data_IF_920397071035
#
_entry.id   IF_920397071035
#
_cell.length_a   1.000
_cell.length_b   1.000
_cell.length_c   1.000
_cell.angle_alpha   90.00
_cell.angle_beta   90.00
_cell.angle_gamma   90.00
#
_symmetry.space_group_name_H-M   'P 1'
#
loop_
_entity.id
_entity.type
_entity.pdbx_description
1 polymer ?
#
# COMPACT_ATOMS: atom_id res chain seq x y z
N UNK A 1 -6.60 2.63 20.47
CA UNK A 1 -5.36 2.31 19.92
C UNK A 1 -5.62 3.08 18.38
N UNK A 2 -4.03 3.43 17.40
CA UNK A 2 -4.26 3.84 16.60
C UNK A 2 -4.27 2.19 15.70
N UNK A 3 -4.89 1.58 14.72
CA UNK A 3 -4.80 0.96 13.96
C UNK A 3 -4.55 1.43 12.64
N UNK A 4 -3.17 1.05 11.94
CA UNK A 4 -2.45 1.72 11.40
C UNK A 4 -2.52 0.15 9.79
N UNK A 5 -2.51 0.69 8.69
CA UNK A 5 -2.41 -0.24 7.53
C UNK A 5 -1.57 0.33 6.43
N UNK A 6 -0.50 -0.06 6.57
CA UNK A 6 0.35 -0.36 5.49
C UNK A 6 -0.44 -0.64 3.66
N UNK A 7 -0.22 0.06 2.87
CA UNK A 7 -0.76 -0.16 1.17
C UNK A 7 0.36 -0.16 0.24
N UNK A 8 0.72 -1.13 -0.39
CA UNK A 8 1.85 -0.76 -1.07
C UNK A 8 1.49 -1.84 -2.09
N UNK A 9 2.55 -1.14 -3.60
CA UNK A 9 2.27 -1.46 -4.86
C UNK A 9 2.73 -2.93 -5.00
N UNK A 10 3.49 -3.92 -4.22
CA UNK A 10 4.07 -4.74 -4.15
C UNK A 10 5.13 -5.10 -3.01
N UNK A 11 5.16 -6.98 -2.88
CA UNK A 11 5.91 -6.75 -1.76
C UNK A 11 7.62 -7.19 -1.76
N UNK A 12 8.76 -6.28 -2.11
CA UNK A 12 9.46 -6.61 -2.98
C UNK A 12 10.40 -7.52 -1.93
N UNK A 13 10.93 -8.34 -2.04
CA UNK A 13 12.01 -8.90 -1.24
C UNK A 13 12.75 -7.95 -0.58
N UNK A 14 13.86 -7.09 -1.31
CA UNK A 14 14.54 -6.04 -0.53
C UNK A 14 14.04 -5.21 -0.06
N UNK A 15 13.11 -5.10 0.13
CA UNK A 15 12.78 -4.53 1.40
C UNK A 15 11.89 -5.17 2.52
N UNK A 16 12.31 -6.85 2.23
CA UNK A 16 12.04 -7.50 3.62
C UNK A 16 12.15 -6.97 5.24
N UNK A 17 13.07 -6.33 5.26
CA UNK A 17 13.69 -6.20 6.71
C UNK A 17 13.38 -4.91 6.94
N UNK A 18 12.71 -3.71 6.01
CA UNK A 18 11.96 -2.59 6.49
C UNK A 18 10.35 -2.89 6.76
N UNK A 19 9.64 -3.93 5.96
CA UNK A 19 8.41 -4.21 6.44
C UNK A 19 8.60 -5.50 7.42
N UNK A 20 9.28 -5.62 8.26
CA UNK A 20 9.52 -7.22 9.38
C UNK A 20 9.49 -5.28 10.59
N UNK A 21 10.37 -4.81 10.50
CA UNK A 21 10.93 -4.04 10.99
C UNK A 21 9.49 -3.02 11.07
N UNK A 22 8.54 -2.64 10.66
CA UNK A 22 7.78 -1.74 10.69
C UNK A 22 6.48 -2.92 11.49
N UNK A 23 6.25 -4.07 10.93
CA UNK A 23 5.39 -5.11 11.82
C UNK A 23 5.63 -5.06 12.97
N UNK A 24 7.07 -5.32 13.43
CA UNK A 24 7.17 -5.33 15.43
C UNK A 24 7.51 -3.99 15.65
N UNK A 25 7.55 -2.74 15.35
CA UNK A 25 7.78 -1.25 15.96
C UNK A 25 6.05 -0.72 15.51
N UNK A 26 5.72 -0.77 14.74
CA UNK A 26 3.74 0.23 14.12
C UNK A 26 2.62 -1.02 14.50
N UNK A 27 3.26 -2.31 14.25
CA UNK A 27 2.08 -2.95 14.56
C UNK A 27 0.83 -3.18 13.36
N UNK A 28 1.59 -2.88 12.13
CA UNK A 28 0.35 -2.24 11.13
C UNK A 28 -0.13 -3.59 10.27
N UNK A 29 -0.22 -3.56 9.79
CA UNK A 29 -1.32 -4.36 8.81
C UNK A 29 -1.16 -4.32 7.40
N UNK A 30 -0.56 -5.59 6.73
CA UNK A 30 0.44 -5.17 5.37
C UNK A 30 -1.24 -5.52 4.36
N UNK A 31 -1.42 -4.78 3.61
CA UNK A 31 -2.12 -4.62 2.01
C UNK A 31 -0.43 -4.50 1.02
N UNK A 32 -0.86 -5.66 0.17
CA UNK A 32 0.21 -5.71 -1.14
C UNK A 32 -0.54 -5.66 -2.36
N UNK A 33 -0.18 -5.21 -3.72
CA UNK A 33 -0.61 -5.70 -4.91
C UNK A 33 0.43 -7.10 -5.44
N UNK A 34 -0.13 -7.67 -6.19
CA UNK A 34 -0.10 -8.79 -6.81
C UNK A 34 0.52 -9.02 -7.49
N UNK A 35 0.95 -7.86 -8.63
CA UNK A 35 2.18 -7.42 -9.71
C UNK A 35 3.16 -6.65 -9.70
N UNK A 36 4.35 -6.13 -10.09
CA UNK A 36 5.84 -5.53 -9.92
C UNK A 36 6.53 -5.93 -10.82
N UNK A 37 7.03 -5.83 -12.14
CA UNK A 37 7.74 -5.99 -12.98
C UNK A 37 8.17 -7.64 -12.95
N UNK A 38 9.40 -7.26 -12.89
CA UNK A 38 10.26 -9.22 -12.54
C UNK A 38 10.98 -9.19 -11.34
N UNK A 39 10.39 -7.83 -10.29
CA UNK A 39 10.91 -7.96 -9.05
C UNK A 39 10.49 -9.23 -8.14
N UNK A 40 11.51 -9.94 -7.02
CA UNK A 40 11.40 -10.97 -6.48
C UNK A 40 10.51 -11.04 -5.02
N UNK A 41 9.45 -11.39 -5.02
CA UNK A 41 8.25 -11.60 -3.79
C UNK A 41 9.00 -11.96 -2.57
N UNK A 42 8.93 -11.24 -1.17
CA UNK A 42 9.04 -11.95 -0.07
C UNK A 42 8.55 -12.59 0.06
N UNK A 43 8.56 -13.68 1.21
CA UNK A 43 8.11 -14.17 1.70
C UNK A 43 6.77 -13.55 2.80
N UNK A 44 5.70 -13.99 3.04
CA UNK A 44 4.79 -13.51 3.83
C UNK A 44 4.76 -13.87 5.21
N UNK A 45 4.91 -15.43 5.30
CA UNK A 45 5.36 -15.93 6.46
C UNK A 45 6.08 -14.91 7.89
N UNK A 46 7.33 -14.35 7.39
CA UNK A 46 7.70 -13.06 7.45
C UNK A 46 7.19 -12.03 8.54
N UNK A 47 5.28 -12.12 8.13
CA UNK A 47 4.92 -10.77 8.77
C UNK A 47 3.68 -11.14 9.38
N UNK A 48 3.51 -10.76 10.48
CA UNK A 48 2.94 -11.63 11.14
C UNK A 48 1.05 -10.78 11.49
N UNK A 49 1.55 -9.69 10.46
CA UNK A 49 0.17 -8.55 10.47
C UNK A 49 -0.12 -8.59 8.96
N UNK A 50 0.41 -9.26 8.29
CA UNK A 50 -0.09 -9.39 6.59
C UNK A 50 -1.55 -9.49 7.17
N UNK A 51 -1.76 -8.90 5.63
CA UNK A 51 -3.57 -9.65 5.72
C UNK A 51 -3.88 -10.01 4.23
N UNK A 52 -3.95 -9.32 2.93
CA UNK A 52 -4.09 -9.68 1.70
C UNK A 52 -3.13 -9.42 0.96
N UNK A 53 -3.55 -9.90 -0.62
CA UNK A 53 -2.86 -9.54 -1.51
C UNK A 53 -4.50 -8.64 -2.61
N UNK A 54 -3.92 -7.86 -3.29
CA UNK A 54 -4.83 -6.90 -3.83
C UNK A 54 -4.50 -6.83 -5.27
N UNK A 55 -5.76 -7.02 -6.39
CA UNK A 55 -5.31 -6.72 -7.54
C UNK A 55 -4.71 -6.00 -8.39
N UNK A 56 -3.33 -5.46 -8.57
CA UNK A 56 -3.24 -4.02 -9.63
C UNK A 56 -3.79 -4.30 -10.97
N UNK A 57 -4.71 -3.65 -11.28
CA UNK A 57 -5.02 -3.46 -12.29
C UNK A 57 -4.96 -2.35 -13.45
N UNK A 58 -4.46 -2.90 -14.62
CA UNK A 58 -3.81 -1.51 -15.63
C UNK A 58 -5.10 -1.15 -16.22
N UNK A 59 -5.93 0.14 -16.31
CA UNK A 59 -6.37 1.09 -16.62
C UNK A 59 -6.13 0.79 -18.93
N UNK A 60 -5.32 1.86 -18.84
CA UNK A 60 -4.52 2.46 -19.56
C UNK A 60 -3.07 2.51 -19.65
N UNK A 61 -2.28 2.20 -19.88
CA UNK A 61 -0.80 2.20 -19.71
C UNK A 61 0.03 3.42 -19.76
N UNK A 62 0.62 4.27 -18.65
CA UNK A 62 1.36 2.96 -17.45
C UNK A 62 -0.07 3.24 -15.79
N UNK A 63 -1.35 4.04 -16.32
CA UNK A 63 -2.13 4.25 -15.19
C UNK A 63 -2.95 2.79 -15.37
N UNK A 64 -2.76 2.46 -13.60
CA UNK A 64 -3.60 1.38 -13.14
C UNK A 64 -4.00 1.83 -11.85
N UNK A 65 -5.09 0.48 -11.07
CA UNK A 65 -5.83 0.72 -9.72
C UNK A 65 -5.60 -0.31 -9.25
N UNK A 66 -5.54 -0.28 -7.78
CA UNK A 66 -5.65 -1.56 -7.11
C UNK A 66 -7.13 -1.67 -6.80
N UNK A 67 -7.35 -3.10 -7.35
CA UNK A 67 -8.55 -3.57 -7.07
C UNK A 67 -9.06 -4.23 -5.63
N UNK A 68 -9.71 -3.60 -4.64
CA UNK A 68 -10.37 -3.81 -3.37
C UNK A 68 -9.34 -3.04 -1.88
N UNK A 69 -9.01 -1.95 -2.86
CA UNK A 69 -7.88 -0.79 -1.87
C UNK A 69 -8.99 -0.23 -0.96
N UNK A 70 -9.74 0.46 -2.14
CA UNK A 70 -11.08 1.43 -1.37
C UNK A 70 -11.80 1.01 -0.25
N UNK A 71 -12.20 -0.19 -0.13
CA UNK A 71 -13.20 -0.78 1.19
C UNK A 71 -12.29 -0.67 2.80
N UNK A 72 -11.05 -0.80 2.38
CA UNK A 72 -10.49 -0.63 3.65
C UNK A 72 -10.88 0.46 4.28
N UNK A 73 -10.94 1.57 3.55
CA UNK A 73 -11.38 3.06 4.67
C UNK A 73 -12.58 2.83 5.74
N UNK A 74 -13.37 1.59 5.06
CA UNK A 74 -14.37 1.38 6.18
C UNK A 74 -14.10 0.52 7.08
N UNK A 75 -13.13 -0.44 7.48
CA UNK A 75 -12.30 -0.92 7.94
C UNK A 75 -11.60 -1.08 9.58
N UNK A 76 -12.36 0.15 9.69
CA UNK A 76 -11.60 0.68 10.81
C UNK A 76 -10.31 1.59 10.97
N UNK A 77 -9.52 1.25 10.00
CA UNK A 77 -8.60 1.66 10.17
C UNK A 77 -8.33 3.23 10.39
N UNK A 78 -7.44 3.82 11.29
CA UNK A 78 -6.89 4.70 11.73
C UNK A 78 -6.33 6.03 11.13
N UNK A 79 -5.19 5.68 10.46
CA UNK A 79 -4.25 5.88 9.88
C UNK A 79 -3.97 4.65 8.53
N UNK A 80 -3.19 5.74 7.41
CA UNK A 80 -3.35 4.60 6.56
C UNK A 80 -1.86 5.43 5.69
N UNK A 81 -0.67 4.40 5.70
CA UNK A 81 1.03 4.45 4.99
C UNK A 81 0.75 3.80 3.43
N UNK A 82 0.70 4.60 2.65
CA UNK A 82 0.50 4.63 1.42
C UNK A 82 1.69 4.63 0.62
N UNK A 83 1.84 4.16 -0.45
CA UNK A 83 2.92 4.59 -1.54
C UNK A 83 2.46 6.34 -2.44
N UNK A 84 2.96 7.22 -2.52
CA UNK A 84 2.66 8.49 -3.03
C UNK A 84 3.26 7.69 -4.93
N UNK A 85 2.17 7.12 -5.14
CA UNK A 85 2.48 6.73 -6.89
C UNK A 85 1.09 7.78 -7.54
N UNK A 86 2.01 8.32 -8.21
CA UNK A 86 1.11 9.94 -9.64
C UNK A 86 0.49 8.70 -10.41
N UNK A 87 1.10 7.69 -10.97
CA UNK A 87 -0.13 7.18 -11.86
C UNK A 87 -1.04 6.05 -11.49
N UNK A 88 -1.31 5.79 -10.21
CA UNK A 88 -2.09 5.11 -9.34
C UNK A 88 -3.63 5.45 -9.00
N UNK A 89 -4.18 5.37 -9.69
CA UNK A 89 -5.68 6.21 -9.44
C UNK A 89 -6.20 5.85 -7.91
N UNK A 90 -6.13 4.72 -7.50
CA UNK A 90 -6.55 4.34 -5.96
C UNK A 90 -5.64 4.96 -4.92
N UNK A 91 -4.48 5.48 -5.09
CA UNK A 91 -3.62 6.87 -4.65
C UNK A 91 -4.18 7.95 -4.32
N UNK A 92 -4.81 7.92 -5.22
CA UNK A 92 -5.75 10.12 -5.40
C UNK A 92 -6.71 9.36 -4.75
N UNK A 93 -7.97 8.59 -5.06
CA UNK A 93 -9.15 8.24 -4.21
C UNK A 93 -8.91 7.57 -3.16
N UNK A 94 -8.33 7.55 -2.32
CA UNK A 94 -7.55 6.68 -1.02
C UNK A 94 -7.47 8.52 -0.34
N UNK A 95 -6.66 9.08 -1.10
CA UNK A 95 -6.09 10.38 -0.26
C UNK A 95 -7.29 11.24 -0.37
N UNK A 96 -8.51 11.34 -1.20
CA UNK A 96 -9.34 12.51 -1.49
C UNK A 96 -10.58 11.59 -0.66
N UNK A 97 -10.91 10.39 -0.44
CA UNK A 97 -11.71 9.92 0.01
C UNK A 97 -11.18 9.53 1.98
N UNK A 98 -9.84 9.62 2.27
CA UNK A 98 -9.15 9.76 3.41
C UNK A 98 -9.68 11.19 4.70
N UNK A 99 -9.93 12.14 4.10
CA UNK A 99 -10.75 13.77 4.30
C UNK A 99 -11.81 13.84 4.61
N UNK A 100 -12.28 12.77 3.45
CA UNK A 100 -14.14 12.82 3.61
C UNK A 100 -14.37 11.60 5.25
N UNK A 101 -13.62 10.32 5.33
CA UNK A 101 -13.57 9.63 6.58
C UNK A 101 -12.47 10.27 7.99
N UNK A 102 -12.31 11.36 7.49
CA UNK A 102 -11.62 11.80 8.58
C UNK A 102 -10.33 11.01 9.48
N UNK A 103 -9.44 10.12 8.38
CA UNK A 103 -8.64 9.73 8.25
C UNK A 103 -6.88 9.83 7.88
N UNK A 104 -6.62 9.87 9.19
CA UNK A 104 -4.76 9.98 8.64
C UNK A 104 -4.34 9.46 7.31
N UNK A 105 -3.99 9.54 6.57
CA UNK A 105 -2.89 9.14 4.91
C UNK A 105 -1.14 10.41 5.42
N UNK A 106 -0.82 9.43 5.09
CA UNK A 106 0.71 9.31 5.15
C UNK A 106 1.63 8.80 3.75
N UNK A 107 1.73 9.59 3.02
CA UNK A 107 2.27 9.48 1.35
C UNK A 107 3.93 9.23 1.31
N UNK A 108 4.34 7.96 1.32
CA UNK A 108 5.43 8.27 1.37
C UNK A 108 6.37 8.32 -0.21
N UNK A 109 6.89 9.04 -0.20
CA UNK A 109 7.52 9.51 -2.05
C UNK A 109 8.30 8.67 -2.70
N UNK A 110 7.47 8.38 -3.93
CA UNK A 110 8.13 7.33 -4.50
C UNK A 110 8.91 7.89 -5.44
N UNK A 111 10.03 7.83 -5.91
CA UNK A 111 10.69 8.86 -6.95
C UNK A 111 11.10 8.44 -8.28
N UNK A 112 10.88 7.52 -8.31
CA UNK A 112 10.80 6.26 -9.66
C UNK A 112 9.86 6.80 -10.62
N UNK A 113 8.96 7.35 -10.57
CA UNK A 113 8.30 8.10 -11.72
C UNK A 113 8.72 9.75 -11.83
N UNK A 114 9.61 10.67 -11.04
CA UNK A 114 10.26 11.71 -11.41
C UNK A 114 11.48 11.40 -12.42
N UNK A 115 12.08 10.31 -13.09
CA UNK A 115 13.19 10.26 -13.29
C UNK A 115 12.94 10.21 -15.32
N UNK A 116 12.07 10.84 -15.50
CA UNK A 116 11.76 11.04 -17.13
C UNK A 116 11.92 12.54 -17.55
#
# INVERSE_FOLDING_TARGET
MKKICLMYNYAQHYRTNIFMLMDQQLSCDFVFGDKYLDVKKMDYSNLKHFKKEVKNVTVHYPIYYQKGVLPLLRNGYTHFIMLGESICISTWMMFLLSRFYKRKTNLLFNPIYFQF
#
